data_IF_840806494378
#
_entry.id   IF_840806494378
#
_cell.length_a   1.000
_cell.length_b   1.000
_cell.length_c   1.000
_cell.angle_alpha   90.00
_cell.angle_beta   90.00
_cell.angle_gamma   90.00
#
_symmetry.space_group_name_H-M   'P 1'
#
loop_
_entity.id
_entity.type
_entity.pdbx_description
1 polymer ?
#
# COMPACT_ATOMS: atom_id res chain seq x y z
N UNK A 1 0.22 -0.54 -10.38
CA UNK A 1 0.02 -1.69 -9.47
C UNK A 1 1.68 -2.27 -9.18
N UNK A 2 2.21 -1.85 -7.68
CA UNK A 2 3.17 -2.03 -7.06
C UNK A 2 3.13 -3.98 -6.88
N UNK A 3 4.37 -4.51 -6.91
CA UNK A 3 4.14 -5.83 -6.44
C UNK A 3 4.21 -7.31 -7.13
N UNK A 4 4.15 -6.44 -8.54
CA UNK A 4 4.23 -7.48 -9.74
C UNK A 4 5.76 -8.35 -10.36
N UNK A 5 7.22 -7.46 -9.85
CA UNK A 5 8.66 -8.02 -9.95
C UNK A 5 9.76 -7.62 -9.04
N UNK A 6 8.95 -7.94 -7.34
CA UNK A 6 9.99 -7.74 -6.58
C UNK A 6 9.72 -8.21 -5.35
N UNK A 7 10.38 -7.83 -4.37
CA UNK A 7 11.10 -8.65 -3.20
C UNK A 7 9.47 -8.12 -2.42
N UNK A 8 8.28 -9.28 -2.22
CA UNK A 8 6.88 -8.51 -1.54
C UNK A 8 6.80 -8.76 -0.05
N UNK A 9 8.02 -9.13 0.41
CA UNK A 9 8.24 -8.94 1.67
C UNK A 9 8.87 -7.74 2.27
N UNK A 10 10.07 -7.29 1.60
CA UNK A 10 10.21 -6.10 1.60
C UNK A 10 9.37 -4.87 1.12
N UNK A 11 8.57 -5.31 0.27
CA UNK A 11 7.38 -4.06 -0.06
C UNK A 11 6.75 -3.97 0.70
N UNK A 12 6.03 -5.02 1.53
CA UNK A 12 4.73 -4.99 2.42
C UNK A 12 5.56 -3.99 3.61
N UNK A 13 6.80 -3.98 4.20
CA UNK A 13 7.44 -3.22 5.11
C UNK A 13 7.44 -1.81 4.52
N UNK A 14 7.68 -1.21 3.36
CA UNK A 14 7.83 -0.13 2.38
C UNK A 14 6.15 0.05 2.84
N UNK A 15 5.24 -0.41 2.52
CA UNK A 15 3.61 -0.01 2.11
C UNK A 15 3.20 0.12 3.75
N UNK A 16 3.58 -0.58 4.91
CA UNK A 16 3.20 -0.31 6.18
C UNK A 16 4.10 1.11 6.66
N UNK A 17 4.89 1.20 5.99
CA UNK A 17 5.51 2.63 6.53
C UNK A 17 4.92 3.93 5.67
N UNK A 18 4.57 3.72 4.61
CA UNK A 18 4.07 4.81 3.87
C UNK A 18 2.91 4.74 4.75
N UNK A 19 1.55 3.46 5.05
CA UNK A 19 0.19 3.95 5.58
C UNK A 19 0.73 4.62 6.76
N UNK A 20 1.66 4.32 7.86
CA UNK A 20 1.61 5.30 9.11
C UNK A 20 1.53 6.85 8.88
N UNK A 21 2.18 6.80 7.68
CA UNK A 21 2.47 8.58 7.48
C UNK A 21 1.55 9.29 6.51
N UNK A 22 0.80 8.49 5.83
CA UNK A 22 -0.01 8.72 4.82
C UNK A 22 -1.57 8.77 5.20
N UNK A 23 -1.87 7.53 6.08
CA UNK A 23 -2.94 7.33 6.21
C UNK A 23 -3.58 8.25 7.39
N UNK A 24 -5.15 8.79 7.66
CA UNK A 24 -5.57 9.09 8.77
C UNK A 24 -5.55 7.84 9.80
N UNK A 25 -5.90 6.59 9.19
CA UNK A 25 -5.98 5.36 9.92
C UNK A 25 -5.17 4.80 9.57
N UNK A 26 -4.16 3.93 9.40
CA UNK A 26 -3.18 3.36 8.85
C UNK A 26 -3.70 1.35 8.58
N UNK A 27 -5.01 1.18 9.21
CA UNK A 27 -5.32 0.04 9.46
C UNK A 27 -6.84 0.53 8.63
N UNK A 28 -7.07 1.32 7.98
CA UNK A 28 -8.31 1.66 7.44
C UNK A 28 -7.84 2.08 6.41
N UNK A 29 -6.67 1.83 5.18
CA UNK A 29 -6.02 3.23 4.18
C UNK A 29 -6.99 3.09 3.01
N UNK A 30 -6.95 4.80 2.93
CA UNK A 30 -7.86 5.19 1.78
C UNK A 30 -7.25 5.40 0.06
N UNK A 31 -5.52 5.77 0.65
CA UNK A 31 -4.58 6.09 -0.37
C UNK A 31 -3.74 5.10 -1.24
N UNK A 32 -3.27 4.17 -0.09
CA UNK A 32 -2.52 3.14 -0.67
C UNK A 32 -3.57 1.72 -0.35
N UNK A 33 -3.88 1.19 -1.24
CA UNK A 33 -4.90 0.04 -1.29
C UNK A 33 -4.52 -1.12 -1.49
N UNK A 34 -4.83 -2.34 -1.27
CA UNK A 34 -4.35 -3.74 -1.30
C UNK A 34 -4.81 -4.15 -2.05
N UNK A 35 -4.84 -4.85 -3.28
CA UNK A 35 -5.46 -5.13 -4.39
C UNK A 35 -5.68 -6.87 -4.62
N UNK A 36 -5.69 -7.54 -3.97
CA UNK A 36 -5.31 -9.12 -3.71
C UNK A 36 -5.12 -9.88 -4.92
N UNK A 37 -4.15 -10.61 -5.01
CA UNK A 37 -3.59 -11.27 -6.28
C UNK A 37 -2.80 -10.30 -7.35
N UNK A 38 -2.69 -8.58 -6.89
CA UNK A 38 -2.18 -8.19 -7.73
C UNK A 38 -1.16 -7.26 -7.23
N UNK A 39 -1.36 -6.72 -6.03
CA UNK A 39 -0.51 -5.75 -5.47
C UNK A 39 -0.95 -4.55 -4.13
N UNK A 40 -0.20 -3.84 -4.68
CA UNK A 40 -0.90 -2.36 -4.35
C UNK A 40 -0.89 -1.68 -5.50
N UNK A 41 -2.41 -0.31 -5.14
CA UNK A 41 -2.71 0.71 -5.73
C UNK A 41 -2.78 1.98 -4.98
N UNK A 42 -1.89 3.34 -5.91
CA UNK A 42 -2.05 4.29 -5.26
C UNK A 42 -3.46 4.95 -5.47
N UNK A 43 -4.26 5.32 -5.04
CA UNK A 43 -5.55 6.12 -5.39
C UNK A 43 -5.23 7.44 -4.70
N UNK A 44 -5.85 8.40 -5.55
CA UNK A 44 -6.01 10.03 -4.94
C UNK A 44 -7.45 9.79 -4.26
N UNK A 45 -7.65 10.28 -3.00
CA UNK A 45 -8.89 10.52 -2.55
C UNK A 45 -9.27 11.66 -2.06
N UNK A 46 -10.70 12.68 -2.67
CA UNK A 46 -10.84 13.63 -2.45
C UNK A 46 -11.20 14.00 -1.09
#
# INVERSE_FOLDING_TARGET
LWGANGDVQQLRVYIRQLRQKLEINPERPQHIITETGIGYRLTLVE
#
